data_IF_066705636205
#
_entry.id   IF_066705636205
#
_cell.length_a   1.000
_cell.length_b   1.000
_cell.length_c   1.000
_cell.angle_alpha   90.00
_cell.angle_beta   90.00
_cell.angle_gamma   90.00
#
_symmetry.space_group_name_H-M   'P 1'
#
loop_
_entity.id
_entity.type
_entity.pdbx_description
1 polymer ?
#
# COMPACT_ATOMS: atom_id res chain seq x y z
N UNK A 1 6.05 30.42 -26.62
CA UNK A 1 4.97 29.42 -26.29
C UNK A 1 5.04 29.56 -24.88
N UNK A 2 3.85 29.76 -24.05
CA UNK A 2 4.16 29.26 -22.44
C UNK A 2 4.03 28.08 -22.16
N UNK A 3 4.79 27.54 -21.04
CA UNK A 3 4.42 26.33 -20.61
C UNK A 3 3.09 26.32 -19.62
N UNK A 4 2.73 25.40 -20.05
CA UNK A 4 1.10 25.09 -19.33
C UNK A 4 1.38 24.70 -17.65
N UNK A 5 0.77 25.85 -16.44
CA UNK A 5 0.67 25.34 -15.36
C UNK A 5 -0.46 24.38 -14.71
N UNK A 6 0.69 22.74 -14.61
CA UNK A 6 0.36 22.25 -14.29
C UNK A 6 -0.90 22.02 -12.96
N UNK A 7 -0.82 22.61 -12.24
CA UNK A 7 -1.12 22.74 -10.52
C UNK A 7 -2.59 22.94 -10.58
N UNK A 8 -3.31 21.51 -11.49
CA UNK A 8 -4.72 21.71 -11.08
C UNK A 8 -5.24 20.71 -10.13
N UNK A 9 -5.71 20.98 -8.84
CA UNK A 9 -6.57 20.38 -7.73
C UNK A 9 -7.72 19.79 -8.64
N UNK A 10 -7.85 18.47 -9.05
CA UNK A 10 -8.99 18.36 -10.34
C UNK A 10 -9.40 17.26 -9.14
N UNK A 11 -10.73 16.79 -9.20
CA UNK A 11 -11.94 16.07 -8.37
C UNK A 11 -12.17 15.50 -9.61
N UNK A 12 -11.85 13.93 -8.59
CA UNK A 12 -11.91 12.88 -10.02
C UNK A 12 -12.89 11.85 -9.38
N UNK A 13 -13.85 11.34 -9.78
CA UNK A 13 -14.89 10.45 -9.55
C UNK A 13 -14.06 9.11 -9.55
N UNK A 14 -14.68 8.09 -8.60
CA UNK A 14 -14.10 6.57 -8.62
C UNK A 14 -14.64 5.98 -9.40
N UNK A 15 -15.79 6.63 -10.36
CA UNK A 15 -16.68 5.64 -11.73
C UNK A 15 -15.06 5.78 -12.50
N UNK A 16 -14.96 6.84 -12.96
CA UNK A 16 -14.02 7.45 -14.00
C UNK A 16 -12.47 6.47 -13.59
N UNK A 17 -12.13 6.12 -12.56
CA UNK A 17 -10.79 5.99 -11.71
C UNK A 17 -10.78 4.52 -12.50
N UNK A 18 -12.16 3.35 -12.15
CA UNK A 18 -12.72 2.28 -12.86
C UNK A 18 -12.35 1.79 -14.33
N UNK A 19 -12.99 3.13 -15.48
CA UNK A 19 -12.68 3.55 -16.74
C UNK A 19 -11.62 3.28 -16.96
N UNK A 20 -10.73 4.07 -16.18
CA UNK A 20 -9.12 4.46 -16.66
C UNK A 20 -8.07 2.65 -16.50
N UNK A 21 -8.61 2.22 -15.17
CA UNK A 21 -7.68 0.80 -14.91
C UNK A 21 -8.19 -0.15 -15.90
N UNK A 22 -7.22 -1.05 -16.42
CA UNK A 22 -7.30 -1.68 -16.89
C UNK A 22 -7.67 -2.92 -15.83
N UNK A 23 -7.92 -4.23 -16.18
CA UNK A 23 -8.81 -5.49 -15.25
C UNK A 23 -7.45 -5.94 -14.32
N UNK A 24 -6.01 -5.73 -15.00
CA UNK A 24 -5.23 -6.01 -14.21
C UNK A 24 -4.54 -5.21 -13.63
N UNK A 25 -4.58 -3.89 -13.20
CA UNK A 25 -4.31 -2.89 -12.22
C UNK A 25 -5.38 -2.47 -11.63
N UNK A 26 -6.64 -3.01 -11.76
CA UNK A 26 -7.63 -2.88 -11.11
C UNK A 26 -7.44 -4.11 -9.89
N UNK A 27 -6.85 -5.56 -10.51
CA UNK A 27 -7.04 -6.92 -10.02
C UNK A 27 -5.61 -6.30 -8.57
N UNK A 28 -4.72 -5.89 -9.25
CA UNK A 28 -3.29 -5.42 -8.34
C UNK A 28 -4.05 -4.37 -7.39
N UNK A 29 -4.55 -3.15 -7.65
CA UNK A 29 -5.48 -2.07 -6.30
C UNK A 29 -5.95 -3.30 -5.63
N UNK A 30 -6.58 -4.22 -5.77
CA UNK A 30 -7.51 -4.86 -4.67
C UNK A 30 -6.83 -5.84 -4.04
N UNK A 31 -5.79 -6.29 -4.54
CA UNK A 31 -4.42 -6.84 -3.84
C UNK A 31 -3.58 -6.22 -2.72
N UNK A 32 -3.39 -5.36 -2.95
CA UNK A 32 -2.79 -4.57 -2.12
C UNK A 32 -3.51 -3.68 -1.26
N UNK A 33 -4.94 -3.73 -1.46
CA UNK A 33 -6.01 -3.54 -0.12
C UNK A 33 -5.96 -4.33 0.45
N UNK A 34 -5.76 -5.49 0.04
CA UNK A 34 -6.04 -6.98 0.65
C UNK A 34 -5.05 -7.11 1.90
N UNK A 35 -3.42 -6.51 1.05
CA UNK A 35 -2.69 -6.28 2.11
C UNK A 35 -2.95 -5.70 3.36
N UNK A 36 -2.99 -4.41 2.96
CA UNK A 36 -2.98 -3.21 4.05
C UNK A 36 -4.12 -3.52 5.25
N UNK A 37 -5.10 -4.02 4.53
CA UNK A 37 -5.91 -4.76 5.76
C UNK A 37 -4.97 -5.80 6.86
N UNK A 38 -4.91 -6.63 6.22
CA UNK A 38 -4.13 -8.09 7.00
C UNK A 38 -2.92 -7.39 7.56
N UNK A 39 -2.17 -6.36 6.91
CA UNK A 39 -1.17 -5.72 7.92
C UNK A 39 -2.07 -4.89 9.51
N UNK A 40 -3.16 -4.15 9.10
CA UNK A 40 -3.81 -3.57 10.32
C UNK A 40 -4.52 -4.43 11.24
N UNK A 41 -4.71 -6.28 10.77
CA UNK A 41 -4.79 -7.04 11.68
C UNK A 41 -4.12 -7.40 12.10
N UNK A 42 -2.70 -7.13 11.79
CA UNK A 42 -1.50 -7.53 12.63
C UNK A 42 -0.77 -8.82 12.32
N UNK A 43 -1.27 -9.48 11.16
CA UNK A 43 -1.10 -10.93 10.29
C UNK A 43 0.50 -10.48 10.06
N UNK A 44 1.10 -11.68 10.02
CA UNK A 44 2.58 -11.38 9.75
C UNK A 44 2.84 -11.29 8.41
N UNK A 45 4.33 -10.55 8.01
CA UNK A 45 4.16 -10.80 6.44
C UNK A 45 4.48 -12.01 5.59
N UNK A 46 4.82 -13.45 6.26
CA UNK A 46 4.90 -14.27 5.50
C UNK A 46 3.19 -15.08 5.59
N UNK A 47 2.75 -14.90 6.68
CA UNK A 47 0.80 -15.11 6.61
C UNK A 47 0.00 -14.74 5.59
N UNK A 48 0.61 -13.66 5.71
CA UNK A 48 -0.10 -12.53 4.34
C UNK A 48 0.46 -12.85 2.74
N UNK A 49 1.94 -13.34 2.59
CA UNK A 49 2.16 -13.64 1.18
C UNK A 49 1.44 -15.07 1.08
N UNK A 50 1.43 -15.73 1.92
CA UNK A 50 0.98 -17.18 1.45
C UNK A 50 -1.22 -16.76 1.32
N UNK A 51 -1.55 -16.21 1.75
CA UNK A 51 -3.16 -16.20 1.90
C UNK A 51 -3.48 -15.28 0.66
N UNK A 52 -2.14 -14.54 0.37
CA UNK A 52 -2.83 -13.54 -0.61
C UNK A 52 -1.95 -14.00 -1.87
N UNK A 53 -1.14 -14.95 -1.85
CA UNK A 53 -0.66 -15.32 -3.14
C UNK A 53 0.28 -14.66 -3.87
N UNK A 54 0.98 -14.04 -3.03
CA UNK A 54 2.07 -13.13 -3.65
C UNK A 54 3.60 -13.44 -2.89
N UNK A 55 4.76 -13.14 -3.44
CA UNK A 55 5.66 -12.33 -2.63
C UNK A 55 6.17 -12.26 -1.65
N UNK A 56 6.72 -12.09 -0.62
CA UNK A 56 6.69 -11.12 0.58
C UNK A 56 7.37 -10.26 0.20
N UNK A 57 8.47 -9.75 -0.66
CA UNK A 57 8.95 -8.40 -1.23
C UNK A 57 7.98 -7.40 -1.29
N UNK A 58 6.45 -7.91 -2.01
CA UNK A 58 4.94 -7.33 -2.22
C UNK A 58 4.46 -6.64 -1.14
N UNK A 59 4.60 -7.76 -0.32
CA UNK A 59 3.48 -7.12 1.40
C UNK A 59 4.82 -6.01 1.62
N UNK A 60 5.89 -6.81 1.87
CA UNK A 60 6.93 -5.18 2.43
C UNK A 60 6.85 -4.21 1.90
N UNK A 61 6.85 -3.73 0.16
CA UNK A 61 6.53 -2.81 -0.35
C UNK A 61 5.16 -1.87 -0.12
N UNK A 62 4.19 -2.67 0.02
CA UNK A 62 3.04 -2.39 0.48
C UNK A 62 3.10 -1.69 1.75
N UNK A 63 3.58 -2.34 2.78
CA UNK A 63 4.20 -2.17 4.66
C UNK A 63 4.85 -0.83 4.30
N UNK A 64 5.80 -0.18 3.96
CA UNK A 64 5.91 0.97 3.37
C UNK A 64 5.51 2.21 2.78
N UNK A 65 4.83 1.78 1.44
CA UNK A 65 3.49 2.78 1.01
C UNK A 65 3.02 3.00 1.93
N UNK A 66 2.24 2.24 2.86
CA UNK A 66 0.85 2.57 4.00
C UNK A 66 1.59 3.23 5.34
N UNK A 67 2.95 2.89 5.39
CA UNK A 67 3.69 4.18 6.49
C UNK A 67 4.12 5.23 6.00
N UNK A 68 4.83 5.24 4.68
CA UNK A 68 4.72 6.34 4.50
C UNK A 68 3.72 7.81 4.23
N UNK A 69 2.39 7.00 3.12
CA UNK A 69 1.13 7.66 3.41
C UNK A 69 0.71 8.27 4.47
N UNK A 70 1.40 8.07 5.35
CA UNK A 70 0.83 8.41 7.09
C UNK A 70 -1.16 8.86 6.78
N UNK A 71 -1.25 7.57 7.10
CA UNK A 71 -2.50 7.45 7.25
C UNK A 71 -2.98 7.64 8.99
N UNK A 72 -3.39 8.94 9.27
CA UNK A 72 -3.30 9.48 10.44
C UNK A 72 -4.77 9.22 11.00
N UNK A 73 -5.13 8.30 10.66
CA UNK A 73 -6.48 7.58 11.27
C UNK A 73 -6.14 6.53 12.19
N UNK A 74 -5.33 5.42 12.39
CA UNK A 74 -4.62 4.25 12.85
C UNK A 74 -3.31 4.13 13.43
N UNK A 75 -3.01 4.36 14.65
CA UNK A 75 -2.11 4.56 15.61
C UNK A 75 -1.02 3.67 14.64
N UNK A 76 0.15 3.94 14.65
CA UNK A 76 1.19 3.30 14.37
C UNK A 76 1.65 2.08 14.96
N UNK A 77 1.09 1.12 14.63
CA UNK A 77 1.19 -0.16 15.09
C UNK A 77 2.89 -0.96 14.43
N UNK A 78 3.71 -1.17 15.84
CA UNK A 78 4.68 -1.51 15.90
C UNK A 78 4.63 -2.72 15.09
N UNK A 79 4.83 -3.08 13.94
CA UNK A 79 5.36 -4.08 13.23
C UNK A 79 5.96 -5.06 13.86
N UNK A 80 5.43 -6.28 14.85
CA UNK A 80 6.34 -7.21 15.08
C UNK A 80 6.75 -8.10 13.71
N UNK A 81 8.26 -8.49 13.75
CA UNK A 81 8.42 -9.04 12.58
C UNK A 81 10.16 -9.70 12.38
N UNK A 82 10.54 -10.67 12.98
CA UNK A 82 11.68 -11.14 13.05
C UNK A 82 13.16 -10.68 12.25
N UNK A 83 12.75 -9.55 11.45
CA UNK A 83 13.55 -9.25 10.55
C UNK A 83 13.65 -7.82 10.75
N UNK A 84 13.77 -6.81 12.37
CA UNK A 84 13.77 -5.56 12.50
C UNK A 84 14.45 -4.83 11.30
N UNK A 85 15.80 -5.18 10.90
CA UNK A 85 16.62 -4.65 10.14
C UNK A 85 16.48 -3.81 9.16
N UNK A 86 15.27 -4.48 8.43
CA UNK A 86 14.25 -4.57 7.45
C UNK A 86 13.31 -3.29 7.30
N UNK A 87 13.35 -2.97 8.49
CA UNK A 87 12.56 -1.45 8.94
C UNK A 87 13.31 -0.15 9.37
N UNK A 88 14.77 -0.69 9.22
CA UNK A 88 15.37 0.84 10.11
C UNK A 88 15.17 0.89 11.54
N UNK A 89 14.97 -0.08 12.58
CA UNK A 89 14.98 -0.12 13.33
C UNK A 89 16.39 -0.33 13.87
N UNK A 90 16.86 0.56 14.12
CA UNK A 90 18.60 1.03 15.09
C UNK A 90 18.05 0.82 16.33
N UNK A 91 18.63 0.35 17.47
CA UNK A 91 18.56 0.49 18.81
C UNK A 91 18.95 1.46 19.31
#
# INVERSE_FOLDING_TARGET
MSKPKIDRNINISDDLIKKFLTDSEWRMVKQRFLISNLLSDGLSVRKIAERVKVGTDTVVRVAKMVKKSGNSGSKPQNIKTSTPWIFGKSD
#
